data_IF_275541637622
#
_entry.id   IF_275541637622
#
_cell.length_a   1.000
_cell.length_b   1.000
_cell.length_c   1.000
_cell.angle_alpha   90.00
_cell.angle_beta   90.00
_cell.angle_gamma   90.00
#
_symmetry.space_group_name_H-M   'P 1'
#
loop_
_entity.id
_entity.type
_entity.pdbx_description
1 polymer ?
#
# COMPACT_ATOMS: atom_id res chain seq x y z
N UNK A 1 1.07 0.50 -11.94
CA UNK A 1 2.23 -0.34 -11.69
C UNK A 1 2.74 -0.66 -13.49
N UNK A 2 3.79 -1.02 -13.53
CA UNK A 2 4.11 -1.29 -15.05
C UNK A 2 2.83 -2.54 -15.60
N UNK A 3 2.63 -2.62 -16.77
CA UNK A 3 1.83 -3.69 -17.09
C UNK A 3 2.09 -5.27 -17.05
N UNK A 4 3.16 -5.34 -17.57
CA UNK A 4 4.37 -6.05 -18.01
C UNK A 4 4.30 -7.07 -16.71
N UNK A 5 4.56 -6.16 -15.29
CA UNK A 5 4.63 -6.47 -13.85
C UNK A 5 3.43 -7.22 -13.55
N UNK A 6 2.27 -6.64 -14.19
CA UNK A 6 0.81 -7.14 -13.57
C UNK A 6 0.72 -8.58 -14.37
N UNK A 7 1.31 -8.75 -15.44
CA UNK A 7 0.75 -10.17 -15.80
C UNK A 7 1.54 -11.35 -15.83
N UNK A 8 3.33 -10.65 -15.14
CA UNK A 8 3.78 -11.66 -14.98
C UNK A 8 3.02 -11.85 -13.36
N UNK A 9 2.76 -11.59 -12.51
CA UNK A 9 2.10 -12.18 -11.71
C UNK A 9 0.35 -12.91 -11.98
N UNK A 10 -0.06 -12.40 -12.67
CA UNK A 10 -1.28 -13.30 -12.98
C UNK A 10 -0.89 -14.84 -13.60
N UNK A 11 -0.18 -14.51 -14.41
CA UNK A 11 0.87 -15.41 -15.08
C UNK A 11 1.56 -16.64 -14.29
N UNK A 12 1.59 -16.20 -12.98
CA UNK A 12 2.75 -16.93 -12.35
C UNK A 12 1.13 -17.84 -11.59
N UNK A 13 -0.07 -17.10 -10.76
CA UNK A 13 -0.71 -17.64 -10.15
C UNK A 13 -1.78 -18.88 -11.13
N UNK A 14 -1.90 -18.22 -12.37
CA UNK A 14 -2.96 -18.96 -13.60
C UNK A 14 -1.76 -20.63 -13.91
N UNK A 15 -0.64 -19.99 -13.84
CA UNK A 15 0.15 -21.42 -14.36
C UNK A 15 0.34 -22.38 -13.40
N UNK A 16 -0.32 -22.13 -12.09
CA UNK A 16 -0.56 -23.37 -11.10
C UNK A 16 -1.80 -23.74 -10.81
N UNK A 17 -2.83 -22.96 -11.80
CA UNK A 17 -4.17 -23.32 -11.31
C UNK A 17 -4.79 -22.42 -10.19
N UNK A 18 -4.44 -21.12 -9.79
CA UNK A 18 -4.67 -21.02 -8.13
C UNK A 18 -5.63 -20.35 -7.82
N UNK A 19 -6.21 -20.15 -9.31
CA UNK A 19 -7.04 -18.63 -9.13
C UNK A 19 -8.27 -19.51 -8.10
N UNK A 20 -8.70 -20.87 -8.45
CA UNK A 20 -9.75 -21.23 -7.60
C UNK A 20 -9.72 -21.11 -5.82
N UNK A 21 -8.36 -20.69 -5.72
CA UNK A 21 -8.13 -20.39 -3.99
C UNK A 21 -8.19 -18.88 -3.69
N UNK A 22 -8.37 -17.91 -5.02
CA UNK A 22 -7.84 -16.35 -4.72
C UNK A 22 -9.22 -15.88 -4.67
N UNK A 23 -10.36 -16.22 -3.63
CA UNK A 23 -11.22 -15.34 -3.70
C UNK A 23 -11.24 -14.32 -2.83
N UNK A 24 -12.21 -13.18 -2.82
CA UNK A 24 -12.02 -11.82 -2.48
C UNK A 24 -11.42 -11.52 -0.44
N UNK A 25 -12.00 -12.83 -0.02
CA UNK A 25 -11.95 -12.57 1.02
C UNK A 25 -10.58 -13.12 1.47
N UNK A 26 -10.44 -14.46 0.62
CA UNK A 26 -8.87 -14.88 0.71
C UNK A 26 -8.17 -13.84 0.93
N UNK A 27 -8.01 -13.48 -0.27
CA UNK A 27 -7.15 -12.21 -1.09
C UNK A 27 -6.58 -11.39 0.18
N UNK A 28 -7.77 -10.94 0.77
CA UNK A 28 -7.34 -9.78 1.76
C UNK A 28 -7.03 -10.38 2.82
N UNK A 29 -7.19 -11.77 3.13
CA UNK A 29 -6.26 -11.87 4.44
C UNK A 29 -5.24 -12.15 4.10
N UNK A 30 -4.52 -12.72 3.27
CA UNK A 30 -3.04 -12.98 2.75
C UNK A 30 -2.39 -11.27 2.49
N UNK A 31 -3.32 -10.23 2.21
CA UNK A 31 -3.10 -9.05 1.86
C UNK A 31 -2.31 -8.69 3.43
N UNK A 32 -3.44 -9.34 4.47
CA UNK A 32 -3.14 -9.14 5.70
C UNK A 32 -2.02 -9.60 6.93
N UNK A 33 -1.46 -10.74 6.63
CA UNK A 33 -0.09 -12.00 6.86
C UNK A 33 0.62 -11.23 6.26
N UNK A 34 0.85 -10.76 4.97
CA UNK A 34 2.28 -10.38 3.96
C UNK A 34 2.37 -9.06 5.19
N UNK A 35 1.66 -7.78 5.38
CA UNK A 35 1.31 -6.73 5.78
C UNK A 35 2.19 -6.74 7.09
N UNK A 36 1.37 -8.30 8.11
CA UNK A 36 1.68 -8.12 9.29
C UNK A 36 3.53 -8.71 9.09
N UNK A 37 4.18 -9.47 8.11
CA UNK A 37 5.48 -10.03 7.92
C UNK A 37 5.95 -8.89 7.48
N UNK A 38 5.88 -7.88 7.02
CA UNK A 38 6.34 -6.65 6.67
C UNK A 38 7.00 -5.86 8.20
N UNK A 39 5.70 -5.79 9.21
CA UNK A 39 5.78 -4.82 10.47
C UNK A 39 6.67 -5.80 11.25
N UNK A 40 7.07 -7.39 11.33
CA UNK A 40 7.77 -7.98 12.40
C UNK A 40 9.20 -8.05 11.75
N UNK A 41 9.05 -7.44 10.81
CA UNK A 41 10.99 -6.63 10.32
C UNK A 41 11.29 -5.88 11.26
N UNK A 42 10.55 -5.01 12.19
CA UNK A 42 10.56 -4.04 13.45
C UNK A 42 10.64 -4.27 14.16
N UNK A 43 9.85 -5.33 14.74
CA UNK A 43 9.45 -5.83 16.28
C UNK A 43 10.07 -5.71 17.23
N UNK A 44 11.07 -6.15 17.30
CA UNK A 44 11.94 -5.97 18.12
C UNK A 44 13.20 -4.99 18.28
N UNK A 45 12.77 -3.84 17.02
CA UNK A 45 14.04 -2.79 16.85
C UNK A 45 13.18 -1.42 17.83
N UNK A 46 13.11 -1.16 18.90
CA UNK A 46 12.27 -0.02 19.95
C UNK A 46 12.18 1.21 19.08
N UNK A 47 13.19 2.02 18.98
CA UNK A 47 13.74 3.25 18.58
C UNK A 47 13.81 3.20 16.87
N UNK A 48 13.99 1.87 16.23
CA UNK A 48 14.52 1.68 14.78
C UNK A 48 13.71 2.08 13.57
N UNK A 49 14.02 3.20 13.17
CA UNK A 49 13.21 4.01 11.89
C UNK A 49 13.99 3.80 11.29
N UNK A 50 15.11 3.10 10.69
CA UNK A 50 16.53 2.56 9.95
C UNK A 50 15.53 1.84 9.17
N UNK A 51 16.10 1.53 7.77
CA UNK A 51 15.91 0.07 6.96
C UNK A 51 17.18 -0.20 6.11
N UNK A 52 18.07 0.15 6.77
CA UNK A 52 19.57 0.04 5.71
C UNK A 52 19.81 -1.65 6.50
N UNK A 53 19.82 -2.30 7.20
CA UNK A 53 20.36 -3.47 7.63
C UNK A 53 19.03 -4.49 7.27
N UNK A 54 17.90 -4.00 7.05
CA UNK A 54 16.64 -4.50 6.82
C UNK A 54 16.12 -4.73 5.28
N UNK A 55 16.96 -4.17 4.79
CA UNK A 55 15.94 -3.30 2.91
C UNK A 55 15.63 -5.12 2.19
N UNK A 56 16.80 -6.13 2.58
CA UNK A 56 15.81 -7.23 1.84
C UNK A 56 15.09 -7.58 2.14
N UNK A 57 14.81 -7.49 3.40
CA UNK A 57 13.62 -8.19 3.99
C UNK A 57 12.54 -7.48 3.99
N UNK A 58 12.00 -6.42 3.90
CA UNK A 58 11.80 -5.45 3.50
C UNK A 58 11.24 -5.35 2.13
N UNK A 59 12.11 -5.90 1.36
CA UNK A 59 11.95 -5.83 -0.08
C UNK A 59 10.80 -6.64 -0.58
N UNK A 60 11.41 -8.06 0.46
CA UNK A 60 10.91 -9.30 0.12
C UNK A 60 9.37 -9.49 0.70
N UNK A 61 8.75 -8.55 1.90
CA UNK A 61 7.04 -8.27 2.62
C UNK A 61 6.74 -7.36 1.50
N UNK A 62 7.05 -6.42 1.20
CA UNK A 62 6.37 -5.17 0.26
C UNK A 62 6.26 -5.88 -1.17
N UNK A 63 6.51 -6.52 -1.65
CA UNK A 63 6.52 -7.39 -2.65
C UNK A 63 5.61 -7.90 -2.53
N UNK A 64 5.52 -9.00 -1.91
CA UNK A 64 4.02 -9.93 -1.64
C UNK A 64 3.17 -9.13 -0.90
N UNK A 65 3.52 -8.18 -0.50
CA UNK A 65 2.19 -7.26 0.14
C UNK A 65 1.17 -6.38 -0.96
N UNK A 66 2.49 -6.79 -1.83
CA UNK A 66 1.61 -6.06 -3.46
C UNK A 66 1.54 -7.02 -4.39
N UNK A 67 1.98 -8.15 -4.16
CA UNK A 67 1.43 -9.38 -5.19
C UNK A 67 0.00 -9.45 -5.13
N UNK A 68 -0.30 -9.36 -3.82
CA UNK A 68 -1.82 -9.97 -3.42
C UNK A 68 -2.58 -9.10 -3.96
N UNK A 69 -2.00 -7.11 -3.95
CA UNK A 69 -2.77 -6.52 -4.16
C UNK A 69 -3.04 -6.26 -5.39
N UNK A 70 -2.07 -7.22 -6.20
CA UNK A 70 -2.78 -7.01 -7.59
C UNK A 70 -3.37 -7.90 -7.93
N UNK A 71 -3.65 -9.27 -7.09
CA UNK A 71 -4.39 -10.50 -7.34
C UNK A 71 -5.70 -10.28 -6.83
N UNK A 72 -6.13 -9.39 -5.63
CA UNK A 72 -7.21 -8.15 -5.14
C UNK A 72 -7.86 -7.55 -6.33
N UNK A 73 -6.95 -6.82 -7.17
CA UNK A 73 -7.43 -5.85 -8.07
C UNK A 73 -7.60 -6.38 -8.91
N UNK A 74 -7.42 -7.63 -9.63
CA UNK A 74 -7.67 -9.05 -10.54
C UNK A 74 -9.12 -9.70 -10.69
N UNK A 75 -9.29 -9.86 -9.68
CA UNK A 75 -10.46 -10.47 -8.80
C UNK A 75 -11.26 -9.95 -8.53
N UNK A 76 -11.16 -8.38 -8.13
CA UNK A 76 -12.52 -7.95 -8.16
C UNK A 76 -12.85 -6.58 -9.63
N UNK A 77 -11.73 -7.17 -10.25
CA UNK A 77 -11.93 -6.20 -11.60
C UNK A 77 -11.67 -4.79 -11.83
N UNK A 78 -10.64 -4.75 -11.10
CA UNK A 78 -10.29 -3.13 -10.50
C UNK A 78 -8.94 -2.88 -11.16
N UNK A 79 -9.18 -1.38 -11.99
CA UNK A 79 -7.71 -1.20 -12.55
C UNK A 79 -6.89 -0.41 -11.53
N UNK A 80 -5.67 -0.95 -11.08
CA UNK A 80 -4.88 -0.62 -9.83
C UNK A 80 -4.66 0.84 -10.31
N UNK A 81 -4.48 1.15 -11.19
CA UNK A 81 -3.82 3.08 -11.41
C UNK A 81 -4.90 3.89 -11.16
N UNK A 82 -5.99 3.17 -11.53
CA UNK A 82 -7.35 4.25 -11.30
C UNK A 82 -7.69 4.52 -9.91
N UNK A 83 -7.42 3.08 -9.21
CA UNK A 83 -8.23 3.10 -8.12
C UNK A 83 -6.92 3.94 -6.96
N UNK A 84 -5.76 4.34 -7.21
CA UNK A 84 -4.93 4.68 -6.68
C UNK A 84 -4.70 6.12 -7.34
N UNK A 85 -4.91 6.81 -8.58
CA UNK A 85 -5.03 7.84 -8.82
C UNK A 85 -6.66 9.06 -8.18
N UNK A 86 -7.07 8.34 -8.23
CA UNK A 86 -8.66 8.50 -7.43
C UNK A 86 -8.56 8.81 -6.10
N UNK A 87 -7.76 7.66 -5.09
CA UNK A 87 -7.47 7.62 -3.83
C UNK A 87 -6.58 8.81 -3.36
N UNK A 88 -5.66 9.15 -4.19
CA UNK A 88 -4.68 10.42 -4.00
C UNK A 88 -5.34 11.55 -4.40
N UNK A 89 -6.29 11.70 -5.34
CA UNK A 89 -7.38 12.85 -5.70
C UNK A 89 -8.26 13.33 -4.62
N UNK A 90 -8.93 12.30 -4.20
CA UNK A 90 -9.83 12.47 -2.57
C UNK A 90 -8.84 12.65 -1.51
N UNK A 91 -7.28 12.06 -0.86
CA UNK A 91 -6.22 12.53 -0.11
C UNK A 91 -6.06 13.75 -0.39
N UNK A 92 -6.19 14.87 -1.62
CA UNK A 92 -5.78 15.76 -1.82
C UNK A 92 -6.42 16.87 -1.39
N UNK A 93 -7.60 16.63 -1.81
CA UNK A 93 -9.01 17.33 -1.28
C UNK A 93 -9.12 17.45 0.58
N UNK A 94 -8.48 16.19 1.17
CA UNK A 94 -8.94 16.05 2.51
C UNK A 94 -7.60 16.79 3.45
N UNK A 95 -5.97 16.60 2.50
CA UNK A 95 -5.21 17.29 2.83
C UNK A 95 -4.39 17.97 2.11
N UNK A 96 -5.13 19.56 2.14
CA UNK A 96 -4.61 20.84 1.38
C UNK A 96 -3.00 20.71 2.30
N UNK A 97 -2.36 21.41 0.62
CA UNK A 97 -0.81 21.47 0.95
C UNK A 97 -0.64 22.38 2.40
N UNK A 98 -1.34 23.73 2.19
CA UNK A 98 -1.72 24.60 2.85
C UNK A 98 -2.19 24.89 4.26
N UNK A 99 -2.79 23.80 4.59
CA UNK A 99 -3.18 22.73 5.89
C UNK A 99 -2.67 21.67 6.10
N UNK A 100 -2.19 20.71 5.66
CA UNK A 100 -1.26 19.78 5.80
C UNK A 100 0.02 19.62 5.98
N UNK A 101 0.56 20.72 5.38
CA UNK A 101 2.44 20.39 4.69
C UNK A 101 3.14 20.71 6.75
N UNK A 102 3.99 19.72 6.96
CA UNK A 102 4.52 19.23 7.63
C UNK A 102 3.93 18.64 8.85
N UNK A 103 2.21 18.81 8.98
CA UNK A 103 1.65 18.28 9.87
C UNK A 103 1.33 16.51 9.90
N UNK A 104 1.18 15.69 10.90
CA UNK A 104 0.92 14.20 10.65
C UNK A 104 -0.75 14.39 11.50
N UNK A 105 -1.43 15.27 11.66
CA UNK A 105 -2.73 15.35 12.14
C UNK A 105 -3.84 14.97 11.02
N UNK A 106 -4.61 14.25 11.81
CA UNK A 106 -5.64 13.48 10.73
C UNK A 106 -6.50 14.93 10.29
N UNK A 107 -7.22 14.89 8.87
CA UNK A 107 -7.66 16.19 7.99
C UNK A 107 -9.06 16.75 9.25
N UNK A 108 -9.65 15.59 9.84
CA UNK A 108 -10.59 16.68 10.67
C UNK A 108 -9.73 17.25 11.96
N UNK A 109 -8.83 17.78 11.61
CA UNK A 109 -7.78 18.06 13.30
C UNK A 109 -6.83 19.31 12.14
N UNK A 110 -6.82 19.41 11.04
CA UNK A 110 -6.10 20.41 10.31
C UNK A 110 -6.57 21.67 10.91
N UNK A 111 -5.51 22.72 11.40
CA UNK A 111 -5.77 23.48 11.60
C UNK A 111 -4.99 24.95 10.20
N UNK A 112 -5.57 25.58 9.72
CA UNK A 112 -4.95 26.32 8.54
C UNK A 112 -3.91 26.87 9.25
N UNK A 113 -2.85 27.09 8.39
CA UNK A 113 -1.89 27.77 8.78
C UNK A 113 -2.54 29.70 8.50
N UNK A 114 -2.74 30.64 9.66
CA UNK A 114 -2.65 32.44 9.22
C UNK A 114 -1.25 32.63 8.85
N UNK A 115 -1.17 32.50 7.58
CA UNK A 115 -0.19 33.36 7.11
C UNK A 115 -0.15 34.98 7.78
N UNK A 116 0.47 35.21 9.25
CA UNK A 116 0.60 36.53 9.20
C UNK A 116 1.77 37.40 8.29
N UNK A 117 1.11 38.41 7.37
CA UNK A 117 1.90 38.80 6.59
C UNK A 117 2.30 39.99 7.60
N UNK A 118 3.60 40.02 7.81
CA UNK A 118 5.12 40.69 8.87
C UNK A 118 5.88 41.24 7.62
#
# INVERSE_FOLDING_TARGET
>A
MKQETIEQVLKFRDDRNWRKFHNPKDLAISICLEAAELLEVFQWSAEDVQCEDKKDKIREELADVLNYCVLMADECGLDMDEIVLEKIKKNEGKYPVEKAYGSKEKYTELKGREWKLS
#
